data_IF_409701053497
#
_entry.id   IF_409701053497
#
_cell.length_a   1.000
_cell.length_b   1.000
_cell.length_c   1.000
_cell.angle_alpha   90.00
_cell.angle_beta   90.00
_cell.angle_gamma   90.00
#
_symmetry.space_group_name_H-M   'P 1'
#
loop_
_entity.id
_entity.type
_entity.pdbx_description
1 polymer ?
#
# COMPACT_ATOMS: atom_id res chain seq x y z
N UNK A 1 24.51 -24.63 -46.29
CA UNK A 1 23.86 -24.72 -45.61
C UNK A 1 24.73 -24.22 -44.18
N UNK A 2 24.30 -22.94 -43.83
CA UNK A 2 24.85 -22.23 -42.72
C UNK A 2 24.23 -21.74 -41.72
N UNK A 3 23.95 -22.80 -40.46
CA UNK A 3 23.70 -22.22 -39.66
C UNK A 3 23.98 -21.42 -38.53
N UNK A 4 22.91 -20.12 -38.53
CA UNK A 4 22.39 -19.37 -37.62
C UNK A 4 22.29 -19.54 -36.57
N UNK A 5 23.14 -19.50 -35.21
CA UNK A 5 23.04 -19.82 -33.41
C UNK A 5 22.76 -18.36 -33.34
N UNK A 6 21.59 -17.58 -32.83
CA UNK A 6 21.17 -17.00 -32.44
C UNK A 6 21.21 -17.29 -30.65
N UNK A 7 22.21 -16.36 -29.88
CA UNK A 7 22.22 -16.61 -28.34
C UNK A 7 20.73 -15.75 -27.75
N UNK A 8 20.24 -16.94 -27.01
CA UNK A 8 19.33 -16.19 -25.91
C UNK A 8 19.30 -15.79 -25.00
N UNK A 9 19.21 -14.54 -25.19
CA UNK A 9 19.57 -13.49 -24.19
C UNK A 9 18.54 -13.66 -22.71
N UNK A 10 18.73 -14.15 -22.09
CA UNK A 10 17.95 -14.27 -20.82
C UNK A 10 18.03 -12.69 -20.18
N UNK A 11 16.95 -11.83 -20.07
CA UNK A 11 16.22 -11.02 -19.36
C UNK A 11 16.43 -11.63 -18.19
N UNK A 12 17.41 -10.88 -17.31
CA UNK A 12 16.98 -11.60 -15.84
C UNK A 12 16.60 -10.30 -15.29
N UNK A 13 15.58 -9.76 -15.05
CA UNK A 13 15.07 -8.68 -14.73
C UNK A 13 15.60 -8.90 -12.75
N UNK A 14 16.39 -8.19 -12.95
CA UNK A 14 17.48 -7.90 -11.34
C UNK A 14 16.38 -6.34 -11.04
N UNK A 15 15.19 -6.91 -10.21
CA UNK A 15 13.92 -6.34 -9.64
C UNK A 15 14.92 -5.63 -8.47
N UNK A 16 15.45 -4.05 -8.82
CA UNK A 16 16.39 -3.26 -7.94
C UNK A 16 14.88 -3.21 -6.54
N UNK A 17 15.33 -3.69 -5.01
CA UNK A 17 14.69 -3.44 -3.89
C UNK A 17 14.98 -2.21 -4.40
N UNK A 18 13.75 -1.42 -3.98
CA UNK A 18 13.46 0.01 -3.74
C UNK A 18 14.30 0.78 -2.12
N UNK A 19 15.34 1.57 -2.77
CA UNK A 19 16.42 2.61 -1.20
C UNK A 19 15.25 2.69 -0.28
N UNK A 20 14.35 2.94 -0.55
CA UNK A 20 13.14 3.94 0.46
C UNK A 20 12.05 2.77 0.89
N UNK A 21 11.06 3.47 1.17
CA UNK A 21 9.58 2.82 1.42
C UNK A 21 8.54 2.68 0.29
N UNK A 22 8.32 1.65 0.57
CA UNK A 22 7.47 0.91 -1.06
C UNK A 22 7.05 -0.45 -0.70
N UNK A 23 6.41 -0.97 -2.12
CA UNK A 23 5.94 -2.16 -2.20
C UNK A 23 6.68 -2.41 -3.42
N UNK A 24 7.52 -3.83 -3.21
CA UNK A 24 7.62 -4.97 -4.44
C UNK A 24 7.16 -5.91 -4.29
N UNK A 25 6.17 -5.83 -5.71
CA UNK A 25 5.31 -7.10 -5.52
C UNK A 25 5.54 -8.34 -5.84
N UNK A 26 5.28 -9.91 -4.53
CA UNK A 26 5.72 -11.02 -4.57
C UNK A 26 4.62 -11.77 -5.04
N UNK A 27 3.95 -11.54 -6.24
CA UNK A 27 2.68 -12.55 -6.39
C UNK A 27 3.01 -13.71 -7.12
N UNK A 28 2.62 -14.72 -6.16
CA UNK A 28 2.86 -15.94 -6.86
C UNK A 28 3.98 -16.58 -5.66
N UNK A 29 4.38 -15.82 -4.82
CA UNK A 29 5.37 -16.32 -4.27
C UNK A 29 4.55 -16.91 -2.80
N UNK A 30 4.87 -17.73 -2.16
CA UNK A 30 4.33 -17.97 -0.76
C UNK A 30 4.84 -17.46 0.52
N UNK A 31 3.70 -17.22 1.01
CA UNK A 31 4.76 -16.49 2.81
C UNK A 31 5.08 -17.86 3.88
N UNK A 32 6.11 -17.23 4.44
CA UNK A 32 6.63 -18.60 5.20
C UNK A 32 5.81 -18.85 6.36
N UNK A 33 4.96 -20.12 6.43
CA UNK A 33 3.75 -20.92 7.47
C UNK A 33 4.64 -20.88 8.92
N UNK A 34 5.67 -20.88 8.75
CA UNK A 34 6.56 -20.68 10.59
C UNK A 34 6.45 -19.12 11.15
N UNK A 35 6.58 -18.13 10.75
CA UNK A 35 6.11 -17.18 10.99
C UNK A 35 5.01 -16.86 12.88
N UNK A 36 5.89 -16.55 13.74
CA UNK A 36 5.12 -16.67 14.86
C UNK A 36 4.24 -14.83 15.05
N UNK A 37 2.99 -14.97 15.73
CA UNK A 37 2.68 -13.89 16.20
C UNK A 37 1.71 -13.95 17.49
N UNK A 38 1.55 -12.75 18.43
CA UNK A 38 0.24 -12.96 19.38
C UNK A 38 -0.61 -12.33 18.73
N UNK A 39 -1.95 -13.05 18.93
CA UNK A 39 -3.30 -12.63 18.85
C UNK A 39 -3.52 -11.58 19.69
N UNK A 40 -5.05 -11.18 19.52
CA UNK A 40 -5.17 -10.14 20.25
C UNK A 40 -5.80 -10.27 21.38
N UNK A 41 -5.88 -11.80 21.68
CA UNK A 41 -6.31 -12.58 23.13
C UNK A 41 -4.83 -12.68 24.09
N UNK A 42 -3.34 -12.52 23.17
CA UNK A 42 -1.84 -12.76 23.95
C UNK A 42 -1.80 -14.30 23.53
N UNK A 43 -2.54 -15.08 22.57
CA UNK A 43 -1.94 -16.39 21.96
C UNK A 43 -1.00 -16.46 21.38
N UNK A 44 0.05 -17.19 21.12
CA UNK A 44 0.64 -17.18 20.26
C UNK A 44 0.50 -18.11 19.28
N UNK A 45 0.21 -17.33 17.68
CA UNK A 45 -0.19 -18.23 16.93
C UNK A 45 1.09 -18.39 15.73
N UNK A 46 0.76 -19.40 14.56
CA UNK A 46 1.56 -19.48 13.34
C UNK A 46 0.70 -18.85 12.09
N UNK A 47 1.58 -17.89 11.32
CA UNK A 47 1.05 -18.05 10.27
C UNK A 47 0.41 -19.15 9.09
N UNK A 48 0.77 -20.12 9.15
CA UNK A 48 0.37 -21.01 8.22
C UNK A 48 -1.09 -21.89 9.17
N UNK A 49 -0.67 -21.69 10.41
CA UNK A 49 -2.08 -22.61 11.34
C UNK A 49 -3.54 -21.47 11.06
N UNK A 50 -3.02 -20.07 10.70
CA UNK A 50 -3.92 -19.44 10.89
C UNK A 50 -4.79 -19.17 9.42
N UNK A 51 -3.78 -18.97 9.12
CA UNK A 51 -4.23 -18.69 7.11
C UNK A 51 -4.63 -20.24 6.84
N UNK A 52 -5.95 -20.05 6.15
CA UNK A 52 -7.32 -21.65 5.91
C UNK A 52 -7.80 -21.31 4.94
N UNK A 53 -8.21 -19.87 4.81
CA UNK A 53 -8.99 -19.34 3.85
C UNK A 53 -8.03 -18.22 2.85
N UNK A 54 -9.40 -17.89 1.46
CA UNK A 54 -9.02 -16.52 1.11
C UNK A 54 -8.51 -15.51 1.94
N UNK A 55 -7.73 -14.59 2.13
CA UNK A 55 -7.53 -13.77 3.48
C UNK A 55 -6.80 -12.30 3.06
N UNK A 56 -7.76 -11.47 3.21
CA UNK A 56 -7.47 -10.33 2.97
C UNK A 56 -5.94 -9.92 4.45
N UNK A 57 -5.14 -9.59 4.00
CA UNK A 57 -4.11 -9.03 4.44
C UNK A 57 -3.66 -7.37 5.03
N UNK A 58 -3.80 -6.93 5.92
CA UNK A 58 -3.58 -5.56 6.20
C UNK A 58 -2.11 -5.59 7.07
N UNK A 59 -1.16 -4.86 6.56
CA UNK A 59 -0.16 -4.58 7.29
C UNK A 59 -0.47 -2.88 7.73
N UNK A 60 -0.40 -2.47 9.40
CA UNK A 60 -0.53 -1.17 10.11
C UNK A 60 -0.08 -1.16 10.70
N UNK A 61 0.28 0.11 11.25
CA UNK A 61 0.74 0.34 13.14
C UNK A 61 -0.51 0.31 13.53
N UNK A 62 -0.65 -0.18 14.76
CA UNK A 62 -1.89 -0.06 15.77
C UNK A 62 -2.13 1.11 16.32
N UNK A 63 -1.27 2.20 16.61
CA UNK A 63 -0.99 3.28 17.36
C UNK A 63 -0.90 4.56 16.53
N UNK A 64 -0.90 4.17 15.57
CA UNK A 64 -1.34 5.58 14.07
C UNK A 64 -2.95 5.98 14.36
N UNK A 65 -2.48 7.55 13.91
CA UNK A 65 -3.98 8.04 14.08
C UNK A 65 -4.14 9.15 12.99
N UNK A 66 -3.86 8.50 11.72
CA UNK A 66 -3.52 9.10 10.74
C UNK A 66 -4.33 8.31 9.24
N UNK A 67 -3.44 7.43 8.48
CA UNK A 67 -4.46 6.33 8.10
C UNK A 67 -4.71 5.35 7.72
N UNK A 68 -3.99 4.47 8.90
CA UNK A 68 -4.11 3.41 9.18
C UNK A 68 -5.16 3.06 9.90
N UNK A 69 -6.23 4.20 10.75
CA UNK A 69 -7.95 4.12 11.10
C UNK A 69 -8.23 4.20 9.80
N UNK A 70 -8.33 4.63 8.67
CA UNK A 70 -9.07 5.18 7.60
C UNK A 70 -9.18 3.97 6.50
N UNK A 71 -7.78 3.03 7.05
CA UNK A 71 -7.51 2.03 5.68
C UNK A 71 -8.62 0.52 6.51
N UNK A 72 -8.35 0.57 8.00
CA UNK A 72 -9.24 -0.25 8.76
C UNK A 72 -10.61 -0.12 9.00
N UNK A 73 -11.27 1.21 8.88
CA UNK A 73 -12.46 1.55 8.81
C UNK A 73 -13.33 1.69 7.53
N UNK A 74 -12.62 2.03 6.63
CA UNK A 74 -12.80 1.79 5.36
C UNK A 74 -13.16 0.18 4.68
N UNK A 75 -12.23 -0.22 4.98
CA UNK A 75 -12.49 -2.13 5.06
C UNK A 75 -13.62 -2.33 5.72
N UNK A 76 -13.85 -1.62 7.07
CA UNK A 76 -15.08 -2.44 7.79
C UNK A 76 -16.28 -1.93 7.23
N UNK A 77 -16.32 -0.95 6.53
CA UNK A 77 -17.42 -0.54 5.99
C UNK A 77 -18.15 -1.05 4.91
N UNK A 78 -16.99 -1.44 3.99
CA UNK A 78 -17.28 -2.33 2.58
C UNK A 78 -17.42 -3.97 2.74
N UNK A 79 -16.96 -4.29 4.08
CA UNK A 79 -17.56 -5.57 4.13
C UNK A 79 -18.89 -6.42 4.38
N UNK A 80 -19.29 -5.71 4.56
CA UNK A 80 -21.36 -5.53 4.75
C UNK A 80 -21.82 -5.98 3.21
N UNK A 81 -20.97 -5.28 2.20
CA UNK A 81 -21.29 -5.60 0.82
C UNK A 81 -20.34 -6.61 -0.15
N UNK A 82 -20.05 -7.59 0.67
CA UNK A 82 -19.39 -8.73 0.14
C UNK A 82 -20.05 -9.74 0.18
N UNK A 83 -20.06 -10.04 -1.04
CA UNK A 83 -20.95 -12.06 -1.51
C UNK A 83 -20.89 -13.16 -0.50
N UNK A 84 -19.35 -13.40 0.10
CA UNK A 84 -18.89 -13.72 0.82
C UNK A 84 -19.40 -13.95 2.17
N UNK A 85 -18.91 -14.70 2.82
CA UNK A 85 -19.55 -14.82 4.08
C UNK A 85 -18.21 -15.12 5.25
N UNK A 86 -17.83 -13.88 6.03
CA UNK A 86 -16.63 -13.67 7.17
C UNK A 86 -16.59 -14.83 7.57
N UNK A 87 -15.12 -15.56 7.92
CA UNK A 87 -14.98 -16.75 8.94
C UNK A 87 -15.61 -17.78 8.39
N UNK A 88 -15.92 -17.93 7.00
CA UNK A 88 -16.50 -19.39 6.37
C UNK A 88 -16.06 -19.08 4.88
N UNK A 89 -16.26 -18.16 4.84
CA UNK A 89 -15.51 -18.49 2.89
C UNK A 89 -14.43 -17.61 2.69
N UNK A 90 -14.22 -16.32 3.71
CA UNK A 90 -13.29 -15.48 3.81
C UNK A 90 -12.16 -15.40 5.09
N UNK A 91 -11.47 -14.54 5.30
CA UNK A 91 -10.96 -14.11 6.55
C UNK A 91 -10.03 -12.95 6.26
N UNK A 92 -10.04 -12.30 7.04
CA UNK A 92 -9.42 -10.55 7.64
C UNK A 92 -7.92 -11.13 8.48
N UNK A 93 -6.45 -10.96 8.21
CA UNK A 93 -5.71 -10.75 9.20
C UNK A 93 -4.87 -9.45 8.91
N UNK A 94 -4.88 -8.85 10.60
CA UNK A 94 -4.60 -7.32 10.58
C UNK A 94 -2.89 -6.99 11.47
N UNK A 95 -2.17 -7.21 10.91
CA UNK A 95 -0.67 -7.28 11.74
C UNK A 95 0.12 -5.85 11.95
N UNK A 96 0.85 -5.38 13.04
CA UNK A 96 1.23 -4.77 13.26
C UNK A 96 2.64 -4.60 12.98
N UNK A 97 3.41 -4.01 12.33
CA UNK A 97 4.63 -3.73 12.06
C UNK A 97 5.28 -2.67 12.81
N UNK A 98 4.08 -2.47 13.82
CA UNK A 98 5.10 -1.61 15.02
C UNK A 98 5.51 -2.63 16.50
N UNK A 99 6.70 -3.48 16.62
CA UNK A 99 7.17 -4.15 17.39
C UNK A 99 6.56 -3.54 18.79
N UNK A 100 6.26 -2.50 18.82
CA UNK A 100 6.03 -1.38 20.31
C UNK A 100 4.38 -1.61 20.26
N UNK A 101 3.93 -1.90 19.50
CA UNK A 101 2.13 -2.80 19.71
C UNK A 101 2.14 -3.77 20.28
N UNK A 102 1.03 -3.85 21.20
CA UNK A 102 0.96 -5.15 22.12
C UNK A 102 -0.48 -5.75 21.74
N UNK A 103 -0.93 -6.80 22.38
CA UNK A 103 -2.08 -7.74 21.95
C UNK A 103 -3.26 -6.73 22.66
N UNK A 104 -3.16 -6.29 23.81
CA UNK A 104 -4.26 -5.13 24.46
C UNK A 104 -4.31 -4.38 23.51
N UNK A 105 -3.72 -3.57 22.96
CA UNK A 105 -4.01 -2.63 21.80
C UNK A 105 -4.73 -3.01 20.58
N UNK A 106 -4.16 -4.34 20.37
CA UNK A 106 -4.65 -5.25 19.23
C UNK A 106 -6.06 -5.65 19.68
N UNK A 107 -6.37 -5.89 20.42
CA UNK A 107 -7.86 -6.32 21.12
C UNK A 107 -8.61 -5.02 21.04
N UNK A 108 -8.58 -3.84 21.81
CA UNK A 108 -9.13 -2.99 21.64
C UNK A 108 -9.25 -2.24 20.34
N UNK A 109 -8.74 -2.33 19.76
CA UNK A 109 -8.19 -1.44 18.20
C UNK A 109 -9.69 -2.69 17.10
N UNK A 110 -9.30 -4.16 17.69
CA UNK A 110 -10.35 -4.86 16.93
C UNK A 110 -11.43 -4.83 17.34
N UNK A 111 -11.58 -4.56 18.40
CA UNK A 111 -13.57 -4.39 19.14
C UNK A 111 -14.05 -3.29 18.11
N UNK A 112 -13.12 -2.48 18.09
CA UNK A 112 -13.90 -1.09 17.42
C UNK A 112 -14.10 -1.05 16.27
N UNK A 113 -13.17 -1.96 15.02
CA UNK A 113 -13.43 -2.17 13.93
C UNK A 113 -14.33 -3.52 13.08
N UNK A 114 -14.28 -4.16 14.80
CA UNK A 114 -15.31 -5.09 13.88
C UNK A 114 -17.22 -4.54 14.65
N UNK A 115 -17.29 -4.19 15.51
CA UNK A 115 -18.52 -3.05 15.22
C UNK A 115 -18.71 -1.75 14.87
N UNK A 116 -17.67 -1.25 13.82
CA UNK A 116 -18.01 -0.59 12.64
C UNK A 116 -18.26 -1.21 11.55
N UNK A 117 -18.45 -2.52 11.40
CA UNK A 117 -19.33 -3.29 9.87
C UNK A 117 -20.17 -3.08 10.43
N UNK A 118 -21.12 -3.25 11.28
CA UNK A 118 -22.45 -2.60 11.58
C UNK A 118 -23.06 -4.47 11.68
N UNK A 119 -22.13 -5.57 11.14
CA UNK A 119 -22.90 -6.75 10.97
C UNK A 119 -22.38 -7.84 12.02
N UNK A 120 -23.22 -8.67 11.96
CA UNK A 120 -22.86 -10.14 13.32
C UNK A 120 -21.67 -10.69 12.75
N UNK A 121 -20.36 -10.87 13.28
CA UNK A 121 -19.17 -10.81 12.64
C UNK A 121 -18.45 -12.03 13.39
N UNK A 122 -18.41 -12.89 12.99
CA UNK A 122 -17.33 -13.97 13.71
C UNK A 122 -16.14 -13.85 14.32
N UNK A 123 -15.88 -13.94 15.53
CA UNK A 123 -14.94 -13.51 16.24
C UNK A 123 -13.73 -13.95 15.35
N UNK A 124 -13.46 -15.31 15.06
CA UNK A 124 -12.34 -15.39 14.07
C UNK A 124 -11.86 -14.81 13.06
N UNK A 125 -13.11 -14.39 12.65
CA UNK A 125 -12.76 -13.89 11.41
C UNK A 125 -12.46 -12.65 10.96
N UNK A 126 -11.88 -11.88 11.48
CA UNK A 126 -10.57 -10.68 11.95
C UNK A 126 -9.64 -11.36 12.54
N UNK A 127 -8.65 -11.27 12.93
CA UNK A 127 -7.78 -11.73 13.48
C UNK A 127 -6.62 -10.21 13.52
N UNK A 128 -6.33 -9.79 14.33
CA UNK A 128 -5.68 -8.50 14.70
C UNK A 128 -4.19 -9.17 15.51
N UNK A 129 -3.12 -8.91 14.89
CA UNK A 129 -1.65 -9.47 15.15
C UNK A 129 -0.66 -8.73 16.03
N UNK A 130 -0.13 -8.73 16.92
CA UNK A 130 1.27 -8.47 17.21
C UNK A 130 2.75 -9.00 17.38
N UNK A 131 3.78 -8.50 16.89
CA UNK A 131 5.35 -9.57 17.12
C UNK A 131 6.23 -8.40 17.61
N UNK A 132 7.40 -9.35 17.60
CA UNK A 132 8.61 -8.77 17.80
C UNK A 132 9.35 -8.40 16.21
N UNK A 133 10.51 -7.96 16.12
CA UNK A 133 10.71 -7.69 14.86
C UNK A 133 11.54 -8.51 13.95
N UNK A 134 11.68 -9.54 14.48
CA UNK A 134 12.11 -10.83 13.51
C UNK A 134 10.95 -11.20 12.78
N UNK A 135 9.85 -11.55 13.41
CA UNK A 135 8.90 -11.98 12.70
C UNK A 135 7.81 -10.85 12.04
N UNK A 136 8.05 -9.58 11.98
CA UNK A 136 7.61 -8.44 12.02
C UNK A 136 8.80 -7.86 9.92
N UNK A 137 9.77 -8.53 10.24
CA UNK A 137 10.46 -8.35 9.36
C UNK A 137 10.82 -9.35 8.06
N UNK A 138 10.24 -10.44 8.68
CA UNK A 138 10.03 -11.68 7.81
C UNK A 138 8.42 -11.76 7.10
N UNK A 139 7.72 -11.15 7.87
CA UNK A 139 6.23 -10.55 6.95
C UNK A 139 6.37 -10.07 6.12
N UNK A 140 6.84 -8.47 6.49
CA UNK A 140 7.03 -7.70 5.60
C UNK A 140 7.77 -7.42 4.32
N UNK A 141 8.84 -8.52 4.63
CA UNK A 141 9.62 -9.02 3.55
C UNK A 141 9.14 -9.75 2.37
N UNK A 142 8.54 -11.10 2.83
CA UNK A 142 7.42 -12.29 2.42
C UNK A 142 6.52 -11.16 1.64
N UNK A 143 5.93 -9.94 1.91
CA UNK A 143 5.32 -9.62 0.55
C UNK A 143 5.95 -8.23 0.56
N UNK A 144 6.95 -8.11 0.28
CA UNK A 144 7.43 -7.10 -0.22
C UNK A 144 7.43 -5.63 0.28
N UNK A 145 6.52 -5.83 1.40
CA UNK A 145 6.61 -4.31 2.23
C UNK A 145 7.41 -3.48 2.65
N UNK A 146 7.96 -2.79 2.48
CA UNK A 146 9.05 -1.97 2.83
C UNK A 146 8.58 -0.59 3.37
N UNK A 147 9.11 -0.34 4.77
CA UNK A 147 8.33 0.79 5.75
C UNK A 147 9.91 1.10 6.17
N UNK A 148 9.81 2.89 6.66
CA UNK A 148 10.64 3.31 7.44
C UNK A 148 10.52 3.90 8.44
N UNK A 149 11.01 3.93 9.56
CA UNK A 149 10.94 4.86 10.82
C UNK A 149 11.35 6.47 10.88
N UNK A 150 9.93 7.46 10.83
CA UNK A 150 10.26 9.02 10.56
C UNK A 150 10.06 9.10 12.35
N UNK A 151 10.48 10.65 12.43
CA UNK A 151 10.33 11.41 13.76
C UNK A 151 8.65 11.18 13.95
N UNK A 152 8.07 11.22 13.64
CA UNK A 152 6.62 11.22 13.76
C UNK A 152 5.67 9.72 13.15
N UNK A 153 6.29 8.79 13.60
CA UNK A 153 5.70 7.74 12.79
C UNK A 153 6.74 6.47 12.70
N UNK A 154 5.89 6.53 11.08
CA UNK A 154 6.30 5.46 9.76
C UNK A 154 5.96 5.93 8.46
N UNK A 155 6.98 5.76 7.81
CA UNK A 155 6.68 6.02 5.89
C UNK A 155 6.48 4.61 5.52
N UNK A 156 5.08 4.43 5.03
CA UNK A 156 5.10 3.13 4.79
C UNK A 156 4.09 3.42 3.50
N UNK A 157 3.83 1.90 2.15
CA UNK A 157 2.82 1.70 1.51
C UNK A 157 1.26 1.52 2.18
N UNK A 158 0.31 1.65 1.38
CA UNK A 158 -1.09 1.63 2.13
C UNK A 158 -1.57 0.90 0.87
N UNK A 159 -1.08 -0.40 1.21
CA UNK A 159 -1.93 -1.45 0.28
C UNK A 159 -2.48 -2.61 0.92
N UNK A 160 -3.37 -3.51 0.71
CA UNK A 160 -4.20 -4.88 1.22
C UNK A 160 -3.25 -5.71 0.28
N UNK A 161 -3.02 -6.61 1.21
CA UNK A 161 -2.37 -8.39 0.42
C UNK A 161 -3.60 -9.34 0.19
N UNK A 162 -3.79 -9.78 -1.05
CA UNK A 162 -4.83 -11.16 -0.93
C UNK A 162 -3.98 -12.43 -0.80
N UNK A 163 -3.95 -13.40 -0.07
CA UNK A 163 -3.52 -14.68 -0.09
C UNK A 163 -4.68 -15.41 -0.45
N UNK A 164 -4.06 -16.73 -0.66
CA UNK A 164 -4.77 -18.25 -1.13
C UNK A 164 -4.71 -18.98 0.48
N UNK A 165 -5.76 -19.63 0.53
CA UNK A 165 -5.38 -20.52 2.21
C UNK A 165 -4.50 -21.55 2.15
N UNK A 166 -2.97 -21.24 1.05
CA UNK A 166 -2.31 -21.92 1.31
C UNK A 166 -1.24 -20.95 1.79
N UNK A 167 -1.67 -19.50 1.59
CA UNK A 167 -0.61 -18.48 2.27
C UNK A 167 -0.15 -18.09 0.89
N UNK A 168 -0.23 -18.15 -0.72
CA UNK A 168 -0.03 -17.88 -1.99
C UNK A 168 -0.55 -16.33 -2.03
N UNK A 169 0.67 -15.69 -2.39
CA UNK A 169 0.28 -13.92 -2.67
C UNK A 169 -0.85 -14.17 -4.25
N UNK A 170 -1.73 -13.74 -4.35
CA UNK A 170 -2.84 -13.71 -5.20
C UNK A 170 -2.62 -12.37 -5.98
N UNK A 171 -2.15 -11.20 -5.27
CA UNK A 171 -2.59 -9.66 -5.90
C UNK A 171 -2.61 -9.04 -4.51
N UNK A 172 -2.49 -7.78 -4.82
CA UNK A 172 -2.05 -6.67 -4.17
C UNK A 172 -3.40 -5.54 -4.49
N UNK A 173 -4.04 -5.21 -3.48
CA UNK A 173 -4.84 -3.85 -3.41
C UNK A 173 -4.28 -2.72 -3.13
N UNK A 174 -4.08 -1.60 -4.16
CA UNK A 174 -3.21 -0.12 -3.91
C UNK A 174 -4.99 0.78 -3.33
N UNK A 175 -4.07 1.56 -2.12
CA UNK A 175 -5.40 2.13 -1.63
C UNK A 175 -4.85 3.78 -1.93
N UNK A 176 -5.87 4.21 -2.68
CA UNK A 176 -5.73 5.79 -3.05
C UNK A 176 -6.04 6.86 -2.63
N UNK A 177 -6.09 7.61 -2.19
CA UNK A 177 -6.07 8.41 -1.33
C UNK A 177 -5.89 10.25 -1.79
N UNK A 178 -5.37 10.22 -2.93
CA UNK A 178 -5.42 11.35 -3.85
C UNK A 178 -5.76 10.73 -4.90
N UNK A 179 -6.90 11.62 -5.62
CA UNK A 179 -7.08 11.70 -7.13
C UNK A 179 -7.38 13.22 -7.53
N UNK A 180 -6.57 13.54 -8.77
CA UNK A 180 -6.35 14.97 -9.25
C UNK A 180 -6.20 16.15 -8.42
N UNK A 181 -5.02 15.73 -7.03
CA UNK A 181 -4.74 16.45 -6.19
C UNK A 181 -5.80 16.91 -4.78
N UNK A 182 -6.69 16.08 -4.73
CA UNK A 182 -8.01 16.25 -3.33
C UNK A 182 -7.83 15.01 -3.04
N UNK A 183 -7.83 14.97 -1.76
CA UNK A 183 -8.11 13.97 -0.72
C UNK A 183 -8.91 13.14 -0.71
N UNK A 184 -9.33 12.24 -0.80
CA UNK A 184 -10.51 11.59 -0.31
C UNK A 184 -10.80 10.83 0.65
N UNK A 185 -11.55 10.38 1.59
CA UNK A 185 -12.06 9.47 2.46
C UNK A 185 -11.49 7.83 1.46
N UNK A 186 -10.63 7.11 2.62
CA UNK A 186 -10.13 5.98 1.98
C UNK A 186 -11.44 4.85 2.03
N UNK A 187 -11.91 4.42 0.75
CA UNK A 187 -12.81 3.86 0.48
C UNK A 187 -12.53 2.00 -0.38
N UNK A 188 -13.32 1.23 -0.04
CA UNK A 188 -13.13 0.21 -0.61
C UNK A 188 -14.21 -0.24 -1.47
N UNK A 189 -14.19 -0.47 -3.00
CA UNK A 189 -15.25 -1.74 -3.74
C UNK A 189 -15.33 -2.36 -3.24
N UNK A 190 -16.41 -3.20 -2.56
CA UNK A 190 -16.78 -4.45 -2.42
C UNK A 190 -17.18 -5.36 -3.82
N UNK A 191 -16.98 -4.63 -4.98
CA UNK A 191 -17.24 -5.47 -6.06
C UNK A 191 -15.83 -5.83 -6.31
N UNK A 192 -14.81 -4.99 -6.21
CA UNK A 192 -13.31 -5.22 -6.07
C UNK A 192 -12.62 -6.21 -5.13
N UNK A 193 -13.13 -6.39 -4.22
CA UNK A 193 -12.66 -6.80 -3.37
C UNK A 193 -13.16 -8.68 -3.44
N UNK A 194 -14.55 -8.49 -3.68
CA UNK A 194 -14.96 -10.19 -4.49
C UNK A 194 -14.45 -10.55 -4.99
N UNK A 195 -14.16 -9.72 -6.39
CA UNK A 195 -12.96 -10.32 -7.35
C UNK A 195 -11.66 -10.65 -6.83
N UNK A 196 -11.05 -9.98 -6.02
CA UNK A 196 -10.18 -10.47 -5.22
C UNK A 196 -10.01 -11.95 -4.70
N UNK A 197 -10.69 -12.00 -3.60
CA UNK A 197 -11.01 -13.01 -3.03
C UNK A 197 -11.75 -14.16 -3.64
N UNK A 198 -12.29 -14.16 -4.71
CA UNK A 198 -12.41 -15.05 -6.12
C UNK A 198 -11.19 -15.46 -6.49
N UNK A 199 -10.33 -14.25 -6.84
CA UNK A 199 -8.86 -14.90 -7.64
C UNK A 199 -8.36 -16.03 -6.35
N UNK A 200 -8.37 -15.61 -4.92
CA UNK A 200 -7.44 -15.74 -3.93
C UNK A 200 -8.22 -17.44 -3.49
N UNK A 201 -9.42 -17.61 -3.50
CA UNK A 201 -10.28 -19.07 -2.80
C UNK A 201 -9.48 -19.82 -4.39
N UNK A 202 -9.49 -19.38 -5.84
CA UNK A 202 -8.74 -20.10 -6.94
C UNK A 202 -7.24 -20.11 -6.88
N UNK A 203 -6.52 -19.53 -6.52
CA UNK A 203 -5.40 -19.30 -6.28
C UNK A 203 -4.82 -18.65 -7.89
N UNK A 204 -5.67 -17.74 -8.28
CA UNK A 204 -5.12 -17.20 -9.63
C UNK A 204 -4.16 -15.63 -8.94
N UNK A 205 -3.40 -16.21 -9.58
CA UNK A 205 -2.51 -14.88 -9.37
C UNK A 205 -2.68 -14.11 -10.63
N UNK A 206 -2.87 -12.88 -10.04
CA UNK A 206 -3.49 -11.56 -10.85
C UNK A 206 -1.99 -10.93 -10.94
N UNK A 207 -1.12 -10.72 -12.17
CA UNK A 207 -0.25 -9.97 -12.12
C UNK A 207 -0.59 -8.27 -11.75
N UNK A 208 -0.22 -7.88 -11.12
CA UNK A 208 0.03 -6.75 -11.09
C UNK A 208 0.30 -5.55 -11.96
N UNK A 209 -1.14 -4.90 -12.63
CA UNK A 209 -0.70 -3.32 -12.84
C UNK A 209 0.18 -2.25 -12.49
N UNK A 210 1.41 -2.11 -13.10
CA UNK A 210 2.37 -0.96 -12.67
C UNK A 210 1.15 0.05 -12.05
N UNK A 211 0.35 0.00 -10.95
CA UNK A 211 -0.68 0.94 -10.79
C UNK A 211 1.07 1.49 -10.07
N UNK A 212 0.58 3.36 -9.90
CA UNK A 212 1.71 4.04 -9.40
C UNK A 212 1.35 4.07 -7.64
N UNK A 213 2.70 3.99 -7.20
CA UNK A 213 2.40 3.08 -5.65
C UNK A 213 2.33 4.78 -5.13
N UNK A 214 1.21 4.63 -4.33
CA UNK A 214 0.97 6.19 -3.34
C UNK A 214 1.52 5.91 -1.94
N UNK A 215 2.44 6.96 -1.59
CA UNK A 215 3.16 6.31 -0.37
C UNK A 215 2.43 7.45 0.58
N UNK A 216 2.14 6.52 1.59
CA UNK A 216 1.87 7.74 3.07
C UNK A 216 2.85 8.40 3.51
N UNK A 217 3.06 9.85 3.09
CA UNK A 217 3.66 10.70 3.80
C UNK A 217 3.14 11.73 4.68
N UNK A 218 3.63 11.56 5.89
CA UNK A 218 2.98 11.82 7.15
C UNK A 218 3.30 13.43 7.20
N UNK A 219 4.31 13.82 6.13
CA UNK A 219 5.13 15.24 6.28
C UNK A 219 4.82 15.01 4.04
N UNK A 220 4.77 16.13 3.93
CA UNK A 220 5.08 16.65 2.34
C UNK A 220 6.47 16.72 1.87
N UNK A 221 7.24 15.91 1.14
CA UNK A 221 8.57 15.72 0.54
C UNK A 221 8.91 17.54 0.71
N UNK A 222 9.91 17.30 1.84
CA UNK A 222 10.65 19.10 1.71
C UNK A 222 11.42 19.36 0.18
N UNK A 223 11.36 19.07 -0.80
CA UNK A 223 12.14 19.16 -1.89
C UNK A 223 11.28 19.53 -2.91
N UNK A 224 9.13 19.71 -3.02
CA UNK A 224 8.53 19.68 -4.01
C UNK A 224 8.40 20.93 -4.07
N UNK A 225 8.24 21.87 -2.77
CA UNK A 225 8.08 23.11 -3.09
C UNK A 225 9.27 24.02 -3.64
N UNK A 226 10.43 23.64 -3.29
CA UNK A 226 11.87 24.22 -4.02
C UNK A 226 11.66 23.73 -5.35
N UNK A 227 11.16 22.83 -5.57
CA UNK A 227 10.75 22.89 -7.52
C UNK A 227 9.61 23.42 -8.06
N UNK A 228 8.40 23.77 -7.73
CA UNK A 228 7.29 24.22 -8.03
C UNK A 228 7.78 26.18 -7.93
N UNK A 229 9.03 26.32 -6.56
CA UNK A 229 9.32 27.55 -6.25
C UNK A 229 10.13 28.05 -7.90
N UNK A 230 11.16 26.71 -8.28
CA UNK A 230 12.41 27.26 -9.08
C UNK A 230 11.24 27.18 -10.54
N UNK A 231 9.89 26.13 -11.15
CA UNK A 231 9.71 26.67 -12.09
C UNK A 231 8.75 28.26 -12.36
N UNK A 232 8.42 28.48 -11.04
CA UNK A 232 7.62 29.30 -10.70
C UNK A 232 8.64 30.81 -11.40
N UNK A 233 9.22 30.82 -10.23
CA UNK A 233 10.63 32.34 -10.95
C UNK A 233 11.28 31.91 -12.01
N UNK A 234 11.47 30.66 -13.16
CA UNK A 234 11.57 30.71 -14.33
C UNK A 234 10.62 30.87 -15.14
N UNK A 235 9.59 30.80 -15.16
CA UNK A 235 8.46 31.28 -15.86
C UNK A 235 8.10 32.49 -15.50
N UNK A 236 8.14 33.49 -14.26
CA UNK A 236 8.11 35.02 -14.14
C UNK A 236 9.13 35.33 -15.04
N UNK A 237 10.51 34.73 -14.69
CA UNK A 237 11.98 35.68 -15.36
C UNK A 237 11.30 35.36 -16.79
N UNK A 238 11.34 34.36 -17.41
CA UNK A 238 10.89 34.53 -18.89
C UNK A 238 9.96 35.41 -19.58
N UNK A 239 8.67 35.52 -18.65
CA UNK A 239 8.25 36.51 -18.81
C UNK A 239 8.32 37.73 -18.98
N UNK A 240 9.29 38.27 -18.38
CA UNK A 240 9.68 39.38 -17.98
C UNK A 240 10.30 39.97 -19.05
N UNK A 241 11.40 39.12 -18.94
CA UNK A 241 12.43 38.95 -20.16
C UNK A 241 11.96 39.22 -22.03
N UNK A 242 10.63 38.40 -22.31
CA UNK A 242 9.72 38.71 -23.74
C UNK A 242 9.28 39.91 -23.42
N UNK A 243 8.71 40.58 -22.40
CA UNK A 243 7.99 41.65 -22.46
C UNK A 243 9.34 43.03 -22.93
N UNK A 244 9.96 42.94 -21.95
CA UNK A 244 11.66 43.47 -22.44
C UNK A 244 11.88 43.70 -23.73
N UNK A 245 12.20 42.32 -24.23
CA UNK A 245 12.47 42.51 -26.07
C UNK A 245 11.22 43.07 -26.33
N UNK A 246 9.99 42.73 -25.97
CA UNK A 246 8.75 43.98 -27.28
C UNK A 246 9.45 45.29 -27.12
N UNK A 247 9.52 45.71 -25.68
CA UNK A 247 9.59 46.91 -25.25
C UNK A 247 10.52 48.09 -26.09
N UNK A 248 11.78 47.00 -26.29
CA UNK A 248 12.75 47.16 -26.75
C UNK A 248 13.19 46.90 -28.62
N UNK A 249 12.18 46.38 -28.98
CA UNK A 249 11.85 46.41 -30.46
C UNK A 249 10.84 47.58 -30.67
N UNK A 250 10.46 47.89 -29.75
CA UNK A 250 8.96 49.12 -30.29
C UNK A 250 9.76 50.41 -29.60
N UNK A 251 10.88 50.17 -29.03
CA UNK A 251 11.48 51.60 -29.04
C UNK A 251 12.19 51.73 -30.20
N UNK A 252 13.43 50.60 -30.64
CA UNK A 252 14.15 50.90 -31.27
C UNK A 252 12.99 51.00 -32.94
N UNK A 253 12.28 50.58 -33.22
CA UNK A 253 11.44 50.88 -34.53
C UNK A 253 10.61 52.43 -34.67
N UNK A 254 10.57 52.62 -33.61
CA UNK A 254 10.13 54.09 -33.31
C UNK A 254 11.56 55.31 -33.71
N UNK A 255 12.96 54.56 -33.64
CA UNK A 255 13.99 55.53 -33.66
C UNK A 255 14.31 55.60 -35.44
N UNK A 256 13.95 54.78 -36.16
CA UNK A 256 14.43 54.20 -37.38
C UNK A 256 13.49 55.26 -38.30
N UNK A 257 11.93 55.77 -37.80
CA UNK A 257 10.73 56.30 -38.64
C UNK A 257 11.03 57.82 -38.67
N UNK A 258 12.05 58.43 -38.27
CA UNK A 258 12.02 59.95 -38.21
C UNK A 258 13.62 60.45 -38.50
#
# INVERSE_FOLDING_TARGET
>A
MMSVLFPSAAFGHDEKVPAGPGIVEKTGATIPPNILFHDENGATVKLGDIITKPTILSLVYLTCDHICPQVLGGLAVALPGLKMSPGKDYQLITISFDAHDDPATAFQKKANYVKATGMSFPKDAWKFLTGDRESIERITDAVGFHFQRDLHGFIHPVVLVFLSPRGVITGYHYVSRYQYGVEYPVTFSAAELNAELDDASREVVTLGVTKPVLYCFTHQPVGQERFFNLLVVTGIVTLLSVAAFFVYLRMTSRRSGS
#
